data_IF_036034246208
#
_entry.id   IF_036034246208
#
_cell.length_a   1.000
_cell.length_b   1.000
_cell.length_c   1.000
_cell.angle_alpha   90.00
_cell.angle_beta   90.00
_cell.angle_gamma   90.00
#
_symmetry.space_group_name_H-M   'P 1'
#
loop_
_entity.id
_entity.type
_entity.pdbx_description
1 polymer ?
#
# COMPACT_ATOMS: atom_id res chain seq x y z
N UNK A 1 -13.17 -9.54 -8.18
CA UNK A 1 -11.79 -10.24 -8.17
C UNK A 1 -11.12 -9.88 -9.90
N UNK A 2 -11.30 -10.56 -10.88
CA UNK A 2 -11.10 -10.23 -12.24
C UNK A 2 -10.83 -8.86 -12.42
N UNK A 3 -11.95 -8.11 -12.08
CA UNK A 3 -11.98 -6.81 -12.71
C UNK A 3 -10.86 -6.04 -12.05
N UNK A 4 -10.72 -5.94 -10.16
CA UNK A 4 -9.61 -5.21 -9.46
C UNK A 4 -8.67 -5.74 -9.88
N UNK A 5 -7.85 -6.82 -10.18
CA UNK A 5 -6.54 -7.46 -10.97
C UNK A 5 -6.26 -6.93 -12.89
N UNK A 6 -7.29 -6.59 -13.40
CA UNK A 6 -7.29 -5.94 -14.63
C UNK A 6 -7.31 -4.44 -14.10
N UNK A 7 -7.89 -3.53 -13.56
CA UNK A 7 -7.00 -2.61 -13.48
C UNK A 7 -6.13 -2.30 -12.65
N UNK A 8 -5.19 -2.97 -11.95
CA UNK A 8 -4.24 -3.15 -11.07
C UNK A 8 -2.88 -3.41 -12.00
N UNK A 9 -3.19 -4.31 -13.49
CA UNK A 9 -2.61 -4.38 -14.67
C UNK A 9 -2.30 -3.35 -14.86
N UNK A 10 -3.57 -2.53 -15.31
CA UNK A 10 -3.53 -1.35 -16.41
C UNK A 10 -3.20 -0.05 -15.67
N UNK A 11 -3.01 0.24 -14.40
CA UNK A 11 -2.25 1.05 -13.16
C UNK A 11 -0.61 0.86 -13.32
N UNK A 12 -0.34 -0.38 -13.16
CA UNK A 12 0.77 -0.75 -12.93
C UNK A 12 1.65 -0.78 -14.01
N UNK A 13 1.65 -0.71 -15.31
CA UNK A 13 1.76 -0.76 -17.21
C UNK A 13 1.54 0.62 -17.18
N UNK A 14 0.60 1.48 -16.88
CA UNK A 14 0.54 2.88 -17.52
C UNK A 14 1.81 3.32 -16.53
N UNK A 15 2.20 3.45 -15.57
CA UNK A 15 3.29 3.78 -14.57
C UNK A 15 4.45 3.51 -14.74
N UNK A 16 4.87 2.43 -15.25
CA UNK A 16 5.81 2.14 -16.16
C UNK A 16 5.97 2.24 -17.34
N UNK A 17 5.41 2.51 -18.38
CA UNK A 17 5.14 3.60 -19.40
C UNK A 17 5.66 5.22 -18.75
N UNK A 18 5.09 5.80 -17.91
CA UNK A 18 5.11 7.36 -17.36
C UNK A 18 6.70 7.20 -17.36
N UNK A 19 7.54 6.30 -16.31
CA UNK A 19 8.69 6.21 -15.53
C UNK A 19 9.51 6.23 -16.59
N UNK A 20 9.44 5.29 -17.92
CA UNK A 20 10.46 4.82 -19.31
C UNK A 20 10.41 6.12 -20.35
N UNK A 21 9.34 6.91 -20.46
CA UNK A 21 9.37 7.86 -20.85
C UNK A 21 9.75 9.21 -20.17
N UNK A 22 9.84 9.23 -18.83
CA UNK A 22 10.23 10.20 -18.46
C UNK A 22 11.65 10.34 -17.89
N UNK A 23 12.11 9.01 -18.39
CA UNK A 23 13.85 8.81 -18.40
C UNK A 23 14.53 8.68 -19.84
N UNK A 24 13.38 8.18 -20.67
CA UNK A 24 13.97 8.61 -22.00
C UNK A 24 14.57 7.16 -22.78
N UNK A 25 14.07 6.56 -21.73
CA UNK A 25 14.94 4.36 -21.87
C UNK A 25 14.22 4.03 -22.89
N UNK A 26 15.59 3.10 -23.45
CA UNK A 26 14.39 1.72 -24.35
C UNK A 26 14.19 0.64 -22.96
N UNK A 27 13.35 -0.37 -23.59
CA UNK A 27 12.53 -1.27 -23.38
C UNK A 27 13.64 -1.94 -22.90
N UNK A 28 15.01 -2.29 -23.32
CA UNK A 28 15.68 -3.38 -22.67
C UNK A 28 16.50 -2.75 -21.70
N UNK A 29 17.26 -1.02 -22.01
CA UNK A 29 17.34 -0.75 -20.63
C UNK A 29 16.87 -0.44 -19.33
N UNK A 30 15.89 -0.42 -19.37
CA UNK A 30 14.76 -0.58 -18.16
C UNK A 30 14.33 -2.15 -17.88
N UNK A 31 14.41 -2.75 -19.08
CA UNK A 31 14.67 -4.74 -17.82
C UNK A 31 15.60 -4.86 -17.66
N UNK A 32 16.82 -4.22 -17.80
CA UNK A 32 18.58 -4.36 -17.57
C UNK A 32 18.50 -3.93 -16.26
N UNK A 33 18.03 -2.15 -16.37
CA UNK A 33 18.28 -1.39 -14.53
C UNK A 33 17.18 -2.27 -13.67
N UNK A 34 15.87 -2.96 -14.18
CA UNK A 34 15.61 -3.70 -12.64
C UNK A 34 15.66 -5.35 -12.80
N UNK A 35 17.45 -5.39 -13.71
CA UNK A 35 17.35 -6.99 -13.41
C UNK A 35 16.27 -7.70 -13.76
N UNK A 36 15.52 -7.62 -14.77
CA UNK A 36 14.60 -8.48 -14.97
C UNK A 36 14.63 -8.93 -16.56
N UNK A 37 14.45 -10.43 -16.38
CA UNK A 37 13.89 -10.54 -18.39
C UNK A 37 13.37 -9.80 -18.71
N UNK A 38 13.87 -9.70 -20.15
CA UNK A 38 13.11 -8.58 -21.24
C UNK A 38 11.76 -9.34 -21.25
N UNK A 39 11.52 -10.34 -21.57
CA UNK A 39 10.07 -11.06 -21.94
C UNK A 39 9.03 -10.67 -20.30
N UNK A 40 9.72 -11.13 -19.30
CA UNK A 40 8.67 -11.02 -18.36
C UNK A 40 8.92 -9.28 -18.24
N UNK A 41 9.66 -8.60 -18.35
CA UNK A 41 9.23 -7.08 -18.04
C UNK A 41 8.77 -6.50 -19.33
N UNK A 42 8.40 -6.77 -20.68
CA UNK A 42 7.70 -6.71 -21.80
C UNK A 42 6.14 -7.07 -21.67
N UNK A 43 6.12 -8.24 -21.04
CA UNK A 43 4.61 -8.56 -20.36
C UNK A 43 4.41 -7.34 -19.05
N UNK A 44 4.73 -7.25 -18.15
CA UNK A 44 4.48 -6.03 -17.50
C UNK A 44 4.68 -4.98 -17.58
N UNK A 45 5.10 -4.63 -18.68
CA UNK A 45 4.93 -3.15 -19.17
C UNK A 45 3.67 -3.28 -20.01
N UNK A 46 3.09 -4.44 -20.83
CA UNK A 46 2.14 -4.41 -21.99
C UNK A 46 1.14 -4.47 -20.68
N UNK A 47 1.28 -4.65 -19.69
CA UNK A 47 -0.45 -5.39 -18.41
C UNK A 47 -0.66 -6.04 -18.92
N UNK A 48 0.24 -7.32 -19.07
CA UNK A 48 -0.33 -9.14 -19.18
C UNK A 48 -0.40 -9.63 -18.07
N UNK A 49 0.08 -9.24 -17.40
CA UNK A 49 0.82 -9.62 -16.06
C UNK A 49 0.71 -8.86 -15.37
N UNK A 50 0.33 -9.55 -13.90
CA UNK A 50 1.11 -8.50 -12.49
C UNK A 50 2.66 -8.77 -12.27
N UNK A 51 3.57 -7.88 -11.48
CA UNK A 51 4.56 -8.00 -10.80
C UNK A 51 4.05 -8.89 -9.58
N UNK A 52 5.45 -9.83 -9.56
CA UNK A 52 5.45 -10.46 -7.91
C UNK A 52 5.52 -9.26 -6.58
N UNK A 53 5.35 -9.04 -5.46
CA UNK A 53 5.22 -7.78 -4.61
C UNK A 53 6.92 -7.42 -4.71
N UNK A 54 7.77 -8.74 -4.56
CA UNK A 54 9.17 -8.13 -4.51
C UNK A 54 9.45 -7.59 -5.91
N UNK A 55 8.98 -7.52 -7.08
CA UNK A 55 9.58 -7.20 -8.21
C UNK A 55 9.04 -5.50 -8.06
N UNK A 56 7.85 -5.58 -7.55
CA UNK A 56 6.99 -4.23 -7.47
C UNK A 56 7.72 -3.21 -6.09
N UNK A 57 8.20 -3.42 -5.08
CA UNK A 57 9.05 -3.12 -4.32
C UNK A 57 10.63 -3.01 -4.55
N UNK A 58 10.84 -3.64 -5.62
CA UNK A 58 12.66 -3.71 -6.15
C UNK A 58 12.04 -2.47 -7.62
N UNK A 59 11.85 -2.11 -8.05
CA UNK A 59 10.83 -1.31 -8.95
C UNK A 59 10.86 0.18 -8.42
N UNK A 60 10.17 -0.38 -7.22
CA UNK A 60 9.85 1.02 -6.08
C UNK A 60 11.30 1.93 -5.42
N UNK A 61 11.97 0.90 -5.31
CA UNK A 61 13.25 1.15 -4.34
C UNK A 61 14.40 2.05 -5.90
N UNK A 62 14.33 0.88 -7.15
CA UNK A 62 15.26 1.84 -7.99
C UNK A 62 14.90 3.41 -8.86
N UNK A 63 13.40 3.56 -8.41
CA UNK A 63 13.44 4.79 -9.36
C UNK A 63 12.40 6.04 -8.13
N UNK A 64 12.78 5.47 -6.68
CA UNK A 64 12.17 6.30 -5.16
C UNK A 64 11.00 6.53 -5.65
N UNK A 65 9.77 5.49 -6.10
CA UNK A 65 8.39 5.77 -5.63
C UNK A 65 8.12 4.91 -4.73
N UNK A 66 7.00 5.68 -3.18
CA UNK A 66 6.82 5.05 -2.56
C UNK A 66 5.85 3.88 -3.08
N UNK A 67 5.43 2.93 -2.26
CA UNK A 67 4.89 1.79 -2.37
C UNK A 67 3.45 1.83 -3.04
N UNK A 68 2.75 2.51 -1.60
CA UNK A 68 1.40 3.05 -2.11
C UNK A 68 0.94 3.99 -3.48
N UNK A 69 1.45 4.28 -3.91
CA UNK A 69 1.58 5.33 -5.37
C UNK A 69 1.17 4.73 -6.38
N UNK A 70 1.48 2.98 -5.93
CA UNK A 70 0.85 2.05 -7.27
C UNK A 70 -0.71 1.61 -6.84
N UNK A 71 -1.45 2.05 -5.75
CA UNK A 71 -2.15 1.53 -5.45
C UNK A 71 -3.41 3.15 -5.35
N UNK A 72 -2.77 4.35 -5.69
CA UNK A 72 -3.51 5.87 -5.36
C UNK A 72 -4.85 5.56 -5.80
N UNK A 73 -5.13 5.18 -7.03
CA UNK A 73 -6.19 5.19 -7.91
C UNK A 73 -7.08 3.80 -7.89
N UNK A 74 -6.41 2.78 -7.00
CA UNK A 74 -7.41 1.97 -6.55
C UNK A 74 -8.44 2.88 -5.34
N UNK A 75 -9.99 3.21 -5.43
CA UNK A 75 -10.68 3.36 -4.75
C UNK A 75 -11.08 1.78 -3.73
N UNK A 76 -9.84 1.00 -2.82
CA UNK A 76 -10.23 0.02 -1.98
C UNK A 76 -11.41 0.46 -1.42
N UNK A 77 -12.64 0.20 -1.62
CA UNK A 77 -13.84 0.60 -1.14
C UNK A 77 -13.85 1.19 0.43
N UNK A 78 -13.36 2.49 1.00
CA UNK A 78 -13.36 2.85 1.87
C UNK A 78 -13.26 1.89 2.72
N UNK A 79 -12.35 0.66 3.22
CA UNK A 79 -11.78 0.00 3.88
C UNK A 79 -11.70 0.63 5.50
N UNK A 80 -12.94 0.21 5.88
CA UNK A 80 -13.53 0.85 7.48
C UNK A 80 -12.61 1.95 7.44
N UNK A 81 -13.37 3.06 8.13
CA UNK A 81 -13.37 4.15 8.37
C UNK A 81 -13.30 3.11 10.02
N UNK A 82 -12.43 3.21 10.69
CA UNK A 82 -12.79 2.47 11.96
C UNK A 82 -13.31 3.56 12.81
N UNK A 83 -14.71 3.57 12.72
CA UNK A 83 -15.83 4.03 12.84
C UNK A 83 -15.20 5.62 13.51
N UNK A 84 -15.48 6.25 13.16
CA UNK A 84 -14.32 7.49 13.92
C UNK A 84 -15.65 8.02 14.92
N UNK A 85 -16.81 7.85 15.29
CA UNK A 85 -17.94 7.59 16.00
C UNK A 85 -18.12 6.35 16.37
N UNK A 86 -17.17 5.50 16.56
CA UNK A 86 -17.45 4.14 17.48
C UNK A 86 -16.87 4.66 18.87
N UNK A 87 -17.43 4.06 19.50
CA UNK A 87 -17.53 3.94 21.01
C UNK A 87 -15.78 4.02 21.48
N UNK A 88 -15.89 2.88 20.04
CA UNK A 88 -14.26 2.25 21.13
C UNK A 88 -13.39 3.02 20.38
N UNK A 89 -13.47 3.70 18.86
CA UNK A 89 -12.03 4.55 18.65
C UNK A 89 -12.06 6.22 19.67
N UNK A 90 -13.35 6.70 20.07
CA UNK A 90 -13.16 7.48 20.77
C UNK A 90 -12.78 7.10 22.40
N UNK A 91 -12.92 6.35 22.76
CA UNK A 91 -12.64 5.41 24.09
C UNK A 91 -10.95 5.52 23.90
N UNK A 92 -10.17 5.16 22.70
CA UNK A 92 -9.01 4.61 22.77
C UNK A 92 -8.20 6.11 21.94
N UNK A 93 -8.82 6.99 22.05
CA UNK A 93 -8.60 7.82 21.21
C UNK A 93 -8.19 9.08 22.47
N UNK A 94 -9.46 9.06 23.54
CA UNK A 94 -9.45 9.81 24.64
C UNK A 94 -8.28 9.19 25.97
N UNK A 95 -8.22 8.29 25.85
CA UNK A 95 -7.07 7.45 26.71
C UNK A 95 -5.77 7.65 26.47
N UNK A 96 -5.48 7.60 24.61
CA UNK A 96 -3.94 7.77 24.35
C UNK A 96 -3.52 9.29 25.30
N UNK A 97 -4.95 10.64 25.15
CA UNK A 97 -4.70 11.68 25.42
C UNK A 97 -3.98 12.07 27.09
N UNK A 98 -4.37 10.99 27.84
CA UNK A 98 -4.51 10.88 29.11
C UNK A 98 -3.20 11.28 29.57
N UNK A 99 -2.65 11.49 31.30
CA UNK A 99 -1.71 11.55 31.48
C UNK A 99 -1.10 10.24 32.18
N UNK A 100 0.36 9.57 32.67
CA UNK A 100 0.35 8.39 33.01
C UNK A 100 -0.23 7.94 34.27
N UNK A 101 -1.04 8.69 35.22
CA UNK A 101 -1.64 8.79 36.33
C UNK A 101 -3.08 8.31 36.23
N UNK A 102 -3.23 8.73 35.12
CA UNK A 102 -4.94 8.64 34.69
C UNK A 102 -4.94 7.70 33.89
N UNK A 103 -4.41 7.41 33.59
CA UNK A 103 -3.98 6.00 32.67
C UNK A 103 -4.16 5.05 33.72
N UNK A 104 -3.22 4.95 34.24
CA UNK A 104 -2.84 3.94 35.76
C UNK A 104 -4.32 3.42 36.27
N UNK A 105 -4.84 4.46 36.59
CA UNK A 105 -6.80 4.48 37.07
C UNK A 105 -7.34 3.48 36.68
N UNK A 106 -7.48 4.19 34.98
CA UNK A 106 -8.39 3.39 34.25
C UNK A 106 -7.79 2.16 34.16
N UNK A 107 -6.92 1.50 33.90
CA UNK A 107 -6.17 0.47 33.64
C UNK A 107 -6.93 -0.59 34.72
N UNK A 108 -6.76 -0.28 36.63
CA UNK A 108 -7.26 -0.48 37.55
C UNK A 108 -8.67 -1.24 37.45
N UNK A 109 -9.20 0.13 37.08
CA UNK A 109 -10.90 0.13 37.10
C UNK A 109 -11.11 -1.13 35.83
N UNK A 110 -10.84 -0.96 34.94
CA UNK A 110 -11.03 -2.39 33.43
C UNK A 110 -10.53 -3.46 34.18
N UNK A 111 -9.58 -3.69 34.99
CA UNK A 111 -8.93 -4.94 35.74
C UNK A 111 -10.30 -5.64 36.75
N UNK A 112 -10.59 -4.54 37.50
CA UNK A 112 -11.80 -4.68 38.27
C UNK A 112 -12.86 -5.19 37.87
N UNK A 113 -13.67 -4.82 36.80
CA UNK A 113 -14.46 -4.80 35.83
C UNK A 113 -14.25 -6.31 35.35
N UNK A 114 -13.55 -7.13 34.55
CA UNK A 114 -12.77 -8.54 33.69
C UNK A 114 -12.21 -9.42 34.53
N UNK A 115 -11.81 -9.08 35.71
CA UNK A 115 -12.12 -9.91 36.92
C UNK A 115 -13.30 -10.64 37.08
N UNK A 116 -13.48 -11.81 36.81
CA UNK A 116 -14.98 -12.77 36.98
C UNK A 116 -14.73 -12.91 38.04
#
# INVERSE_FOLDING_TARGET
MKDIEKKLKSLISAKLQQIRHGNGETLEKMAETLSLDYSVFYHLYKGSYLPRLTTLWQISKIYNIPVEDWFKELDFEKKVKADKNSLEFSLLHNFRKLDVKTKSVFAKILQRYTAK
#
